data_IF_735226166470
#
_entry.id   IF_735226166470
#
_cell.length_a   1.000
_cell.length_b   1.000
_cell.length_c   1.000
_cell.angle_alpha   90.00
_cell.angle_beta   90.00
_cell.angle_gamma   90.00
#
_symmetry.space_group_name_H-M   'P 1'
#
loop_
_entity.id
_entity.type
_entity.pdbx_description
1 polymer ?
#
# COMPACT_ATOMS: atom_id res chain seq x y z
N UNK A 1 10.73 16.72 9.10
CA UNK A 1 11.72 16.85 7.35
C UNK A 1 10.19 15.86 6.51
N UNK A 2 9.47 17.08 5.99
CA UNK A 2 8.62 16.45 5.17
C UNK A 2 8.73 16.51 3.46
N UNK A 3 9.13 15.29 3.02
CA UNK A 3 9.42 15.30 1.90
C UNK A 3 8.26 15.82 0.59
N UNK A 4 7.83 16.55 -0.10
CA UNK A 4 6.77 16.42 -1.10
C UNK A 4 6.53 15.80 -2.00
N UNK A 5 5.25 15.39 -2.76
CA UNK A 5 5.00 14.53 -3.05
C UNK A 5 6.09 14.38 -4.85
N UNK A 6 6.33 15.70 -5.08
CA UNK A 6 7.75 16.28 -6.05
C UNK A 6 8.74 15.29 -5.77
N UNK A 7 9.04 15.13 -4.41
CA UNK A 7 10.17 14.88 -3.89
C UNK A 7 10.77 13.33 -4.29
N UNK A 8 9.45 12.51 -3.73
CA UNK A 8 9.01 10.74 -4.04
C UNK A 8 8.91 10.34 -5.37
N UNK A 9 8.26 11.41 -6.59
CA UNK A 9 8.35 11.47 -7.76
C UNK A 9 9.58 11.31 -8.51
N UNK A 10 10.97 12.44 -8.62
CA UNK A 10 12.00 12.23 -8.68
C UNK A 10 12.82 11.41 -8.04
N UNK A 11 12.96 11.25 -6.81
CA UNK A 11 13.22 9.60 -6.38
C UNK A 11 12.89 8.66 -7.19
N UNK A 12 11.81 7.68 -7.27
CA UNK A 12 11.00 7.17 -7.86
C UNK A 12 11.50 7.21 -9.26
N UNK A 13 11.19 7.90 -10.55
CA UNK A 13 11.65 8.36 -11.38
C UNK A 13 13.86 8.05 -11.32
N UNK A 14 14.29 8.69 -10.83
CA UNK A 14 15.53 8.44 -11.06
C UNK A 14 16.25 6.34 -10.68
N UNK A 15 15.28 5.80 -9.34
CA UNK A 15 15.59 4.88 -9.13
C UNK A 15 15.44 3.67 -10.28
N UNK A 16 14.03 4.03 -10.63
CA UNK A 16 13.25 3.63 -11.79
C UNK A 16 14.24 3.47 -13.14
N UNK A 17 14.67 4.29 -13.85
CA UNK A 17 15.45 4.63 -14.60
C UNK A 17 16.78 3.86 -14.48
N UNK A 18 17.14 3.42 -13.37
CA UNK A 18 18.38 2.94 -13.13
C UNK A 18 18.41 1.63 -12.77
N UNK A 19 17.17 0.80 -13.27
CA UNK A 19 16.17 -0.22 -12.61
C UNK A 19 16.89 -0.77 -10.95
N UNK A 20 16.36 -0.22 -10.38
CA UNK A 20 17.25 -0.08 -9.12
C UNK A 20 16.13 -0.34 -7.93
N UNK A 21 14.51 -1.22 -8.43
CA UNK A 21 13.66 -1.77 -7.33
C UNK A 21 13.52 -1.98 -6.18
N UNK A 22 15.14 -2.88 -6.30
CA UNK A 22 15.75 -2.99 -4.91
C UNK A 22 16.27 -2.35 -3.98
N UNK A 23 16.89 -1.53 -4.55
CA UNK A 23 17.40 0.09 -3.95
C UNK A 23 16.34 0.67 -3.20
N UNK A 24 15.14 0.69 -4.34
CA UNK A 24 13.84 1.22 -3.95
C UNK A 24 13.01 0.54 -2.32
N UNK A 25 13.24 -0.10 -2.44
CA UNK A 25 12.69 -1.34 -1.15
C UNK A 25 13.44 -1.10 -0.08
N UNK A 26 14.78 -1.29 -0.38
CA UNK A 26 15.64 -0.82 1.01
C UNK A 26 15.56 -0.10 1.71
N UNK A 27 15.31 1.50 0.89
CA UNK A 27 14.95 2.54 1.20
C UNK A 27 13.84 2.78 1.89
N UNK A 28 12.80 1.80 1.86
CA UNK A 28 11.15 2.11 2.25
C UNK A 28 11.64 1.26 3.20
N UNK A 29 12.23 -0.05 3.71
CA UNK A 29 12.99 -0.86 4.63
C UNK A 29 12.92 -0.03 5.80
N UNK A 30 14.71 0.96 5.38
CA UNK A 30 15.34 1.53 6.27
C UNK A 30 14.65 2.43 6.74
N UNK A 31 13.89 3.70 5.98
CA UNK A 31 12.82 4.20 6.46
C UNK A 31 12.02 3.82 7.00
N UNK A 32 11.38 3.10 7.21
CA UNK A 32 10.26 2.27 8.33
C UNK A 32 10.90 2.28 9.72
N UNK A 33 11.77 1.74 9.61
CA UNK A 33 12.90 1.41 10.85
C UNK A 33 13.03 2.65 11.28
N UNK A 34 12.97 3.54 10.70
CA UNK A 34 13.21 5.30 11.50
C UNK A 34 12.58 5.74 12.05
N UNK A 35 11.53 5.53 11.11
CA UNK A 35 10.13 6.11 11.28
C UNK A 35 9.73 5.85 13.06
N UNK A 36 9.06 6.59 13.81
CA UNK A 36 8.22 6.43 14.91
C UNK A 36 7.11 5.96 14.78
N UNK A 37 6.78 4.67 15.39
CA UNK A 37 5.26 3.59 15.49
C UNK A 37 4.25 4.87 15.87
N UNK A 38 4.55 6.36 16.11
CA UNK A 38 3.31 7.17 15.82
C UNK A 38 2.82 7.92 14.35
N UNK A 39 4.25 7.80 13.37
CA UNK A 39 3.62 7.99 11.98
C UNK A 39 2.51 7.81 11.75
N UNK A 40 1.42 8.22 11.37
CA UNK A 40 0.11 8.26 10.05
C UNK A 40 0.60 7.21 8.73
N UNK A 41 -0.13 6.50 8.20
CA UNK A 41 0.31 5.58 7.40
C UNK A 41 0.45 6.75 6.15
N UNK A 42 -0.04 7.49 5.86
CA UNK A 42 0.06 8.52 4.76
C UNK A 42 1.18 9.81 5.19
N UNK A 43 1.83 9.66 5.74
CA UNK A 43 2.99 10.74 6.19
C UNK A 43 4.16 9.80 6.09
N UNK A 44 3.97 8.35 6.03
CA UNK A 44 5.36 7.51 5.75
C UNK A 44 5.77 7.39 4.56
N UNK A 45 7.65 7.32 4.44
CA UNK A 45 8.31 7.43 3.28
C UNK A 45 7.46 6.11 2.42
N UNK A 46 7.16 5.06 3.13
CA UNK A 46 6.83 4.00 1.96
C UNK A 46 5.26 4.61 1.35
N UNK A 47 4.61 5.42 2.16
CA UNK A 47 3.38 5.65 1.49
C UNK A 47 4.21 6.72 0.11
N UNK A 48 4.52 7.94 0.47
CA UNK A 48 5.33 8.75 -0.78
C UNK A 48 5.79 7.59 -1.60
N UNK A 49 6.46 6.72 -1.32
CA UNK A 49 7.49 6.22 -2.78
C UNK A 49 6.31 5.11 -3.58
N UNK A 50 5.87 5.04 -2.55
CA UNK A 50 4.55 3.62 -3.32
C UNK A 50 3.71 4.64 -4.16
N UNK A 51 3.40 5.70 -3.47
CA UNK A 51 2.29 6.54 -4.38
C UNK A 51 2.88 7.11 -5.76
N UNK A 52 4.34 7.36 -5.34
CA UNK A 52 4.70 7.99 -6.94
C UNK A 52 4.84 6.79 -7.78
N UNK A 53 5.12 5.81 -7.59
CA UNK A 53 5.15 4.70 -8.08
C UNK A 53 3.78 4.56 -9.18
N UNK A 54 3.14 4.14 -8.38
CA UNK A 54 1.75 3.95 -8.97
C UNK A 54 1.35 5.54 -10.15
N UNK A 55 1.67 6.40 -9.65
CA UNK A 55 1.01 7.60 -10.29
C UNK A 55 2.13 7.75 -11.77
N UNK A 56 3.50 7.26 -11.66
CA UNK A 56 4.33 6.76 -12.64
C UNK A 56 3.57 5.75 -13.66
N UNK A 57 2.95 5.12 -13.33
CA UNK A 57 2.39 4.02 -14.03
C UNK A 57 2.67 2.31 -13.20
N UNK A 58 3.99 2.47 -12.64
CA UNK A 58 4.52 1.02 -12.09
C UNK A 58 3.46 0.53 -10.94
N UNK A 59 3.40 -0.79 -11.21
CA UNK A 59 2.70 -1.75 -9.98
C UNK A 59 3.21 -1.67 -8.93
N UNK A 60 2.62 -1.00 -7.83
CA UNK A 60 2.78 -1.08 -6.25
C UNK A 60 3.14 -2.02 -5.65
N UNK A 61 2.28 -3.11 -6.56
CA UNK A 61 2.72 -5.07 -5.67
C UNK A 61 3.84 -5.28 -5.64
N UNK A 62 4.70 -5.23 -7.20
CA UNK A 62 6.33 -5.02 -7.37
C UNK A 62 6.92 -4.95 -6.27
N UNK A 63 6.53 -3.39 -5.84
CA UNK A 63 7.44 -2.65 -4.63
C UNK A 63 7.44 -3.85 -3.19
N UNK A 64 6.16 -4.09 -3.21
CA UNK A 64 5.63 -5.18 -1.51
C UNK A 64 6.66 -6.45 -1.91
N UNK A 65 6.01 -7.13 -3.27
CA UNK A 65 7.31 -8.40 -3.36
C UNK A 65 8.71 -8.28 -3.17
N UNK A 66 9.39 -7.14 -3.61
CA UNK A 66 10.69 -7.20 -3.47
C UNK A 66 11.17 -7.03 -1.85
N UNK A 67 9.78 -5.96 -1.49
CA UNK A 67 10.55 -5.91 0.61
C UNK A 67 10.73 -6.92 1.02
N UNK A 68 9.00 -8.17 0.49
CA UNK A 68 9.14 -8.87 1.06
C UNK A 68 10.27 -10.29 0.65
N UNK A 69 10.81 -10.07 -0.56
CA UNK A 69 12.17 -10.51 -1.15
C UNK A 69 13.15 -10.76 0.14
N UNK A 70 13.17 -9.22 0.58
CA UNK A 70 13.98 -8.82 1.44
C UNK A 70 13.66 -8.96 2.80
N UNK A 71 12.73 -9.87 3.28
CA UNK A 71 12.71 -9.82 4.39
C UNK A 71 12.00 -9.13 5.53
N UNK A 72 11.57 -7.76 4.98
CA UNK A 72 11.50 -6.68 5.44
C UNK A 72 10.08 -6.33 5.18
N UNK A 73 9.40 -5.46 6.41
CA UNK A 73 7.98 -4.73 6.15
C UNK A 73 8.13 -3.26 6.25
N UNK A 74 7.19 -2.46 5.37
CA UNK A 74 7.36 -0.75 5.34
C UNK A 74 5.45 -0.32 5.82
N UNK A 75 5.53 -1.07 6.82
CA UNK A 75 4.36 -1.05 7.29
C UNK A 75 3.00 -1.20 6.56
N UNK A 76 1.76 -0.35 7.45
CA UNK A 76 0.52 0.17 6.76
C UNK A 76 1.06 1.39 5.14
N UNK A 77 1.79 1.94 5.62
CA UNK A 77 1.76 3.24 4.79
C UNK A 77 2.37 2.39 3.65
N UNK A 78 2.78 1.31 3.05
CA UNK A 78 2.83 0.69 1.90
C UNK A 78 1.86 -0.07 0.91
N UNK A 79 0.38 -0.76 1.81
CA UNK A 79 -0.28 -1.50 1.74
C UNK A 79 -1.70 -0.69 1.19
N UNK A 80 -1.52 0.95 2.00
CA UNK A 80 -2.45 1.48 1.92
C UNK A 80 -2.63 2.68 0.21
N UNK A 81 -1.49 3.03 -0.27
CA UNK A 81 -1.55 3.50 -1.50
C UNK A 81 -1.82 2.68 -2.88
N UNK A 82 -1.53 1.52 -2.59
CA UNK A 82 -1.79 0.51 -3.26
C UNK A 82 -3.26 -0.25 -3.33
N UNK A 83 -4.04 -0.43 -2.10
CA UNK A 83 -5.32 -0.51 -1.96
C UNK A 83 -6.47 0.37 -2.58
N UNK A 84 -6.01 2.18 -2.30
CA UNK A 84 -6.47 2.82 -3.00
C UNK A 84 -6.47 2.94 -4.52
N UNK A 85 -5.24 2.61 -4.73
CA UNK A 85 -5.31 2.39 -6.29
C UNK A 85 -5.65 1.33 -7.66
N UNK A 86 -6.15 0.13 -6.33
CA UNK A 86 -7.18 -1.00 -7.14
C UNK A 86 -7.98 -0.86 -7.10
N UNK A 87 -8.61 -0.14 -5.68
CA UNK A 87 -9.81 0.91 -5.77
C UNK A 87 -10.25 1.35 -7.37
N UNK A 88 -9.27 2.68 -7.47
CA UNK A 88 -9.38 3.33 -8.52
C UNK A 88 -9.48 2.92 -9.90
N UNK A 89 -8.64 1.55 -10.28
CA UNK A 89 -8.67 0.68 -10.90
C UNK A 89 -9.53 -0.20 -10.98
N UNK A 90 -10.78 -0.20 -10.28
CA UNK A 90 -11.67 -1.41 -9.93
C UNK A 90 -10.78 -2.75 -9.82
N UNK A 91 -9.94 -2.94 -9.41
CA UNK A 91 -9.31 -4.00 -9.29
C UNK A 91 -9.62 -4.74 -7.92
N UNK A 92 -11.13 -4.91 -7.29
CA UNK A 92 -11.91 -5.21 -6.29
C UNK A 92 -11.17 -6.34 -5.64
N UNK A 93 -11.04 -7.70 -6.41
CA UNK A 93 -10.61 -8.76 -6.48
C UNK A 93 -9.64 -8.66 -5.62
N UNK A 94 -8.30 -8.18 -6.33
CA UNK A 94 -6.77 -8.12 -5.98
C UNK A 94 -6.91 -6.91 -4.94
N UNK A 95 -7.47 -5.93 -4.56
CA UNK A 95 -7.89 -5.75 -3.36
C UNK A 95 -8.03 -5.78 -1.93
N UNK A 96 -9.30 -7.05 -2.24
CA UNK A 96 -9.53 -7.72 -0.98
C UNK A 96 -8.42 -8.70 -1.02
N UNK A 97 -7.70 -9.38 -1.70
CA UNK A 97 -6.45 -10.24 -1.19
C UNK A 97 -5.36 -9.43 -0.83
N UNK A 98 -5.17 -8.17 -1.38
CA UNK A 98 -4.13 -7.52 -0.24
C UNK A 98 -4.69 -7.39 1.11
N UNK A 99 -5.58 -7.22 1.06
CA UNK A 99 -6.60 -7.01 2.85
C UNK A 99 -6.09 -8.02 3.24
N UNK A 100 -6.45 -9.57 2.78
CA UNK A 100 -6.14 -10.35 3.68
C UNK A 100 -4.67 -10.96 4.09
N UNK A 101 -3.87 -10.57 2.92
CA UNK A 101 -2.03 -11.06 2.97
C UNK A 101 -1.93 -9.44 4.34
N UNK A 102 -2.63 -8.72 4.32
CA UNK A 102 -2.15 -7.47 5.77
C UNK A 102 -2.63 -8.00 6.65
N UNK A 103 -3.84 -8.92 7.34
CA UNK A 103 -4.73 -9.46 8.32
C UNK A 103 -3.62 -10.60 8.77
N UNK A 104 -3.44 -10.63 7.60
CA UNK A 104 -2.47 -12.32 8.34
C UNK A 104 -1.37 -11.67 8.43
N UNK A 105 -0.83 -10.63 8.20
CA UNK A 105 0.78 -10.45 8.25
C UNK A 105 0.78 -9.28 10.29
N UNK A 106 -0.78 -9.05 10.57
CA UNK A 106 -1.10 -8.28 11.98
C UNK A 106 -1.23 -7.19 11.78
N UNK A 107 -1.36 -6.81 10.33
CA UNK A 107 -1.25 -5.25 10.25
C UNK A 107 -2.85 -4.82 10.42
N UNK A 108 -3.63 -3.77 11.63
CA UNK A 108 -5.05 -3.93 10.83
C UNK A 108 -5.30 -2.41 10.04
N UNK A 109 -5.82 -2.78 9.17
CA UNK A 109 -6.76 -1.31 8.57
C UNK A 109 -7.17 -0.71 9.11
N UNK A 110 -7.40 0.73 8.78
CA UNK A 110 -8.30 1.52 9.51
C UNK A 110 -9.89 1.40 9.17
N UNK A 111 -10.78 1.71 9.45
CA UNK A 111 -12.28 1.26 9.51
C UNK A 111 -12.44 2.17 7.81
N UNK A 112 -11.64 3.13 7.72
CA UNK A 112 -12.14 4.06 7.08
C UNK A 112 -12.16 3.69 5.44
N UNK A 113 -10.09 2.84 5.54
CA UNK A 113 -10.04 1.97 4.34
C UNK A 113 -10.79 0.84 3.82
N UNK A 114 -11.75 0.19 4.69
CA UNK A 114 -12.49 -1.02 4.35
C UNK A 114 -13.99 -0.84 4.05
N UNK A 115 -14.09 0.50 4.44
CA UNK A 115 -15.47 1.53 4.27
C UNK A 115 -15.32 2.00 2.66
N UNK A 116 -14.17 2.69 2.32
CA UNK A 116 -13.93 2.72 0.95
C UNK A 116 -13.54 1.78 0.15
N UNK A 117 -12.93 0.70 0.58
CA UNK A 117 -13.00 -0.73 0.09
C UNK A 117 -14.50 -1.11 -0.26
N UNK A 118 -15.55 -1.49 0.71
CA UNK A 118 -16.90 -2.04 0.15
C UNK A 118 -17.41 -1.17 -0.53
N UNK A 119 -17.21 0.22 -0.66
CA UNK A 119 -18.38 0.97 -1.11
C UNK A 119 -18.06 1.26 -2.71
N UNK A 120 -16.68 0.88 -3.10
CA UNK A 120 -16.14 0.65 -4.63
C UNK A 120 -16.47 -0.78 -5.23
N UNK A 121 -16.35 -1.85 -4.65
CA UNK A 121 -16.99 -3.09 -4.44
C UNK A 121 -18.22 -3.26 -4.37
N UNK A 122 -19.36 -2.35 -3.88
CA UNK A 122 -20.63 -2.55 -3.82
C UNK A 122 -20.91 -1.56 -5.10
N UNK A 123 -20.51 -0.81 -5.95
CA UNK A 123 -20.34 0.08 -6.85
C UNK A 123 -20.28 -0.48 -7.86
N UNK A 124 -19.51 -1.62 -7.91
CA UNK A 124 -18.73 -2.58 -9.36
C UNK A 124 -20.14 -3.90 -9.24
N UNK A 125 -20.84 -3.92 -8.20
CA UNK A 125 -21.83 -5.08 -7.90
C UNK A 125 -21.10 -6.26 -7.94
N UNK A 126 -19.93 -6.32 -7.17
CA UNK A 126 -18.55 -7.42 -6.59
C UNK A 126 -19.24 -7.35 -4.97
N UNK A 127 -20.37 -8.00 -5.07
CA UNK A 127 -20.84 -8.35 -3.25
C UNK A 127 -20.22 -9.24 -2.57
N UNK A 128 -19.16 -10.24 -3.54
CA UNK A 128 -18.84 -11.49 -2.93
C UNK A 128 -17.32 -10.62 -2.49
N UNK A 129 -16.67 -9.77 -3.50
CA UNK A 129 -15.45 -8.66 -2.69
C UNK A 129 -15.65 -8.33 -1.42
N UNK A 130 -17.23 -7.31 -1.60
CA UNK A 130 -17.85 -6.78 -0.43
C UNK A 130 -17.98 -7.00 0.77
N UNK A 131 -18.65 -8.52 0.65
CA UNK A 131 -18.95 -9.31 1.78
C UNK A 131 -17.54 -10.03 2.60
N UNK A 132 -16.68 -10.45 1.95
CA UNK A 132 -15.53 -10.90 2.18
C UNK A 132 -14.93 -9.48 3.34
N UNK A 133 -14.73 -8.20 2.86
CA UNK A 133 -14.15 -7.48 2.91
C UNK A 133 -14.97 -6.89 4.49
N UNK A 134 -16.42 -6.94 4.43
CA UNK A 134 -17.07 -6.47 5.67
C UNK A 134 -16.75 -7.77 6.91
N UNK A 135 -16.93 -8.80 6.34
CA UNK A 135 -16.45 -9.94 7.49
C UNK A 135 -15.12 -9.80 8.00
N UNK A 136 -14.01 -9.52 6.94
CA UNK A 136 -12.56 -9.33 7.51
C UNK A 136 -12.68 -8.05 8.77
N UNK A 137 -13.37 -6.74 8.29
CA UNK A 137 -13.60 -5.86 9.00
C UNK A 137 -14.08 -5.87 10.47
N UNK A 138 -15.15 -6.94 10.47
CA UNK A 138 -15.75 -7.58 11.42
C UNK A 138 -15.13 -8.90 13.15
N UNK A 139 -13.74 -9.40 11.94
CA UNK A 139 -13.09 -10.51 12.40
C UNK A 139 -11.74 -9.86 13.35
N UNK A 140 -11.90 -8.76 12.50
CA UNK A 140 -10.13 -7.72 13.47
C UNK A 140 -10.58 -6.38 14.14
N UNK A 141 -11.87 -6.41 14.41
CA UNK A 141 -12.01 -5.63 15.25
C UNK A 141 -12.66 -6.00 16.50
#
# INVERSE_FOLDING_TARGET
MFFGEETYCELVKGFIESKRIKSLATLIIEAHKLESLSIESEKSVGFGIVNACIDLGFSGKSILDEMDAQGGSGGIGVYVPILKAYCKENRTAEATQLVKEISNSGVQLDVETYKALIEASMTKHDFVSALTLFRDMRASN
#
